data_IF_524237327446
#
_entry.id   IF_524237327446
#
_cell.length_a   1.000
_cell.length_b   1.000
_cell.length_c   1.000
_cell.angle_alpha   90.00
_cell.angle_beta   90.00
_cell.angle_gamma   90.00
#
_symmetry.space_group_name_H-M   'P 1'
#
loop_
_entity.id
_entity.type
_entity.pdbx_description
1 polymer ?
#
# COMPACT_ATOMS: atom_id res chain seq x y z
N UNK A 1 -25.59 -5.61 10.53
CA UNK A 1 -25.61 -6.04 8.59
C UNK A 1 -26.09 -7.43 8.30
N UNK A 2 -27.59 -7.64 7.82
CA UNK A 2 -28.07 -8.24 7.76
C UNK A 2 -27.76 -9.42 7.00
N UNK A 3 -28.11 -10.72 7.31
CA UNK A 3 -27.45 -11.77 6.37
C UNK A 3 -27.61 -11.28 4.78
N UNK A 4 -28.69 -10.80 3.89
CA UNK A 4 -28.76 -10.59 2.99
C UNK A 4 -27.55 -9.30 2.09
N UNK A 5 -27.49 -8.55 3.07
CA UNK A 5 -26.45 -7.55 2.79
C UNK A 5 -25.21 -7.76 2.29
N UNK A 6 -24.85 -8.98 3.22
CA UNK A 6 -23.36 -9.61 3.29
C UNK A 6 -23.69 -10.80 2.29
N UNK A 7 -24.30 -10.97 1.53
CA UNK A 7 -24.42 -12.26 0.69
C UNK A 7 -24.18 -10.99 -1.24
N UNK A 8 -24.95 -10.29 -0.61
CA UNK A 8 -24.89 -9.24 -1.93
C UNK A 8 -23.71 -8.32 -2.10
N UNK A 9 -23.29 -8.46 -0.70
CA UNK A 9 -21.73 -7.23 -1.09
C UNK A 9 -20.29 -8.55 -1.22
N UNK A 10 -20.95 -9.98 -1.10
CA UNK A 10 -19.70 -10.56 -1.63
C UNK A 10 -19.83 -11.18 -2.88
N UNK A 11 -20.90 -11.04 -3.59
CA UNK A 11 -21.27 -11.23 -5.16
C UNK A 11 -20.70 -9.80 -5.88
N UNK A 12 -21.04 -8.33 -5.18
CA UNK A 12 -20.68 -7.31 -5.61
C UNK A 12 -19.11 -7.46 -5.91
N UNK A 13 -18.47 -7.79 -4.30
CA UNK A 13 -16.96 -8.10 -4.78
C UNK A 13 -16.08 -8.81 -5.70
N UNK A 14 -16.91 -9.84 -6.00
CA UNK A 14 -16.38 -10.74 -6.82
C UNK A 14 -16.26 -10.85 -7.93
N UNK A 15 -17.80 -10.40 -7.89
CA UNK A 15 -18.32 -9.96 -9.62
C UNK A 15 -17.24 -9.00 -10.10
N UNK A 16 -16.97 -7.63 -9.47
CA UNK A 16 -16.47 -6.29 -9.88
C UNK A 16 -14.49 -7.03 -9.91
N UNK A 17 -14.26 -7.77 -9.22
CA UNK A 17 -12.95 -8.42 -9.16
C UNK A 17 -12.84 -9.45 -10.39
N UNK A 18 -13.41 -10.32 -11.27
CA UNK A 18 -13.73 -11.59 -11.66
C UNK A 18 -13.43 -12.43 -11.14
N UNK A 19 -13.66 -12.74 -9.89
CA UNK A 19 -13.23 -13.99 -8.97
C UNK A 19 -14.51 -14.59 -8.48
N UNK A 20 -14.48 -16.42 -8.39
CA UNK A 20 -15.32 -16.72 -7.67
C UNK A 20 -15.91 -16.41 -6.38
N UNK A 21 -17.19 -16.32 -5.86
CA UNK A 21 -17.38 -15.82 -4.42
C UNK A 21 -17.21 -16.59 -3.58
N UNK A 22 -16.45 -17.79 -3.64
CA UNK A 22 -15.67 -18.54 -2.83
C UNK A 22 -14.42 -18.20 -2.26
N UNK A 23 -14.03 -17.21 -2.66
CA UNK A 23 -12.31 -16.70 -2.29
C UNK A 23 -12.66 -15.46 -1.50
N UNK A 24 -13.86 -14.84 -1.63
CA UNK A 24 -14.73 -13.75 -0.65
C UNK A 24 -15.37 -13.81 0.64
N UNK A 25 -14.65 -13.94 1.68
CA UNK A 25 -15.23 -14.09 2.89
C UNK A 25 -15.26 -13.05 3.95
N UNK A 26 -16.14 -12.56 4.56
CA UNK A 26 -16.64 -11.60 5.97
C UNK A 26 -15.61 -12.10 6.83
N UNK A 27 -14.74 -11.14 7.61
CA UNK A 27 -15.06 -11.07 9.15
C UNK A 27 -16.10 -10.26 10.07
N UNK A 28 -16.21 -11.10 10.54
CA UNK A 28 -17.38 -10.26 11.27
C UNK A 28 -16.94 -9.22 12.42
N UNK A 29 -16.03 -9.48 13.29
CA UNK A 29 -15.59 -9.19 14.32
C UNK A 29 -14.70 -7.74 13.74
N UNK A 30 -13.84 -7.89 12.43
CA UNK A 30 -12.92 -6.78 11.85
C UNK A 30 -14.10 -5.90 10.73
N UNK A 31 -15.26 -6.16 10.53
CA UNK A 31 -15.85 -5.71 9.03
C UNK A 31 -15.32 -5.35 8.48
N UNK A 32 -14.44 -6.52 7.91
CA UNK A 32 -13.66 -6.40 6.67
C UNK A 32 -13.84 -7.52 6.18
N UNK A 33 -13.59 -7.13 4.06
CA UNK A 33 -13.87 -8.30 3.13
C UNK A 33 -12.40 -8.89 2.98
N UNK A 34 -12.38 -10.11 3.32
CA UNK A 34 -10.64 -11.08 3.02
C UNK A 34 -10.92 -11.68 1.95
N UNK A 35 -10.08 -11.33 0.72
CA UNK A 35 -10.24 -12.01 -0.16
C UNK A 35 -8.66 -12.76 -0.48
N UNK A 36 -9.01 -14.20 -0.24
CA UNK A 36 -8.16 -15.38 -0.15
C UNK A 36 -8.86 -16.80 -1.08
N UNK A 37 -7.47 -17.65 -0.88
CA UNK A 37 -7.78 -18.92 -1.15
C UNK A 37 -7.85 -19.67 0.35
N UNK A 38 -8.95 -20.30 0.42
CA UNK A 38 -9.72 -20.37 2.03
C UNK A 38 -8.36 -21.82 2.20
N UNK A 39 -8.05 -22.53 0.97
CA UNK A 39 -6.99 -23.67 1.27
C UNK A 39 -5.51 -23.31 1.36
N UNK A 40 -5.47 -21.53 0.89
CA UNK A 40 -4.04 -21.26 1.04
C UNK A 40 -3.07 -21.90 -0.11
N UNK A 41 -3.50 -22.59 -0.92
CA UNK A 41 -2.19 -23.19 -1.56
C UNK A 41 -2.52 -22.78 -3.14
N UNK A 42 -3.42 -21.65 -3.66
CA UNK A 42 -3.16 -20.94 -4.55
C UNK A 42 -3.57 -19.68 -4.91
N UNK A 43 -2.53 -18.72 -5.52
CA UNK A 43 -2.32 -17.09 -5.56
C UNK A 43 -3.87 -17.14 -6.10
N UNK A 44 -4.58 -15.92 -6.09
CA UNK A 44 -6.20 -15.16 -6.96
C UNK A 44 -5.86 -14.56 -7.72
N UNK A 45 -6.00 -14.68 -9.19
CA UNK A 45 -5.83 -13.71 -10.36
C UNK A 45 -7.13 -12.47 -10.45
N UNK A 46 -6.73 -11.38 -10.34
CA UNK A 46 -7.55 -10.56 -10.14
C UNK A 46 -7.41 -9.77 -11.64
N UNK A 47 -8.26 -9.82 -12.54
CA UNK A 47 -8.02 -9.24 -13.93
C UNK A 47 -9.04 -8.09 -13.78
N UNK A 48 -10.17 -7.44 -12.63
CA UNK A 48 -10.60 -6.32 -12.44
C UNK A 48 -10.58 -5.39 -11.29
N UNK A 49 -10.50 -3.70 -11.30
CA UNK A 49 -10.12 -3.41 -9.86
C UNK A 49 -10.67 -2.07 -10.47
N UNK A 50 -11.78 -2.02 -9.73
CA UNK A 50 -12.69 -0.76 -9.53
C UNK A 50 -12.19 0.06 -7.85
N UNK A 51 -12.11 1.39 -8.12
CA UNK A 51 -12.11 2.27 -7.12
C UNK A 51 -13.40 1.72 -6.31
N UNK A 52 -14.47 1.79 -7.27
CA UNK A 52 -16.00 1.96 -5.97
C UNK A 52 -15.94 0.41 -4.86
N UNK A 53 -15.09 -0.49 -5.07
CA UNK A 53 -15.02 -1.34 -3.96
C UNK A 53 -14.44 -1.01 -2.87
N UNK A 54 -13.48 -0.34 -3.21
CA UNK A 54 -12.34 0.44 -1.46
C UNK A 54 -13.53 1.94 -1.17
N UNK A 55 -14.36 2.98 -1.67
CA UNK A 55 -15.40 3.41 -1.52
C UNK A 55 -16.65 2.76 -0.76
N UNK A 56 -16.98 1.86 -0.95
CA UNK A 56 -17.86 1.00 -0.27
C UNK A 56 -17.65 -0.30 0.93
N UNK A 57 -16.71 -0.89 0.59
CA UNK A 57 -16.09 -1.95 1.76
C UNK A 57 -14.57 -1.93 2.25
N UNK A 58 -14.56 -2.33 3.08
CA UNK A 58 -12.73 -2.71 4.03
C UNK A 58 -12.72 -3.90 3.40
N UNK A 59 -11.44 -3.63 2.90
CA UNK A 59 -10.83 -4.74 1.70
C UNK A 59 -9.75 -5.52 2.42
N UNK A 60 -9.19 -6.96 2.51
CA UNK A 60 -8.22 -7.33 2.57
C UNK A 60 -8.07 -8.24 1.95
N UNK A 61 -6.72 -8.31 1.17
CA UNK A 61 -6.44 -8.98 -0.42
C UNK A 61 -5.13 -9.97 0.77
N UNK A 62 -4.91 -10.77 0.33
CA UNK A 62 -4.25 -11.99 0.62
C UNK A 62 -3.39 -12.81 -0.53
N UNK A 63 -2.03 -12.68 -1.06
CA UNK A 63 -1.49 -13.90 -2.42
C UNK A 63 -2.29 -13.56 -3.53
N UNK A 64 -2.78 -12.37 -3.72
CA UNK A 64 -3.31 -11.87 -4.94
C UNK A 64 -2.47 -11.22 -5.81
N UNK A 65 -2.86 -11.99 -7.32
CA UNK A 65 -2.31 -11.26 -8.55
C UNK A 65 -3.27 -10.36 -9.27
N UNK A 66 -2.57 -9.28 -9.07
CA UNK A 66 -3.44 -8.04 -10.03
C UNK A 66 -3.01 -8.39 -11.27
N UNK A 67 -3.50 -8.27 -11.91
CA UNK A 67 -3.49 -8.37 -13.55
C UNK A 67 -3.82 -7.47 -14.35
N UNK A 68 -4.50 -6.18 -13.59
CA UNK A 68 -5.09 -5.14 -13.99
C UNK A 68 -4.66 -4.24 -13.73
N UNK A 69 -4.27 -2.88 -14.88
CA UNK A 69 -3.86 -1.46 -13.87
C UNK A 69 -4.92 -1.06 -13.07
N UNK A 70 -4.72 -0.63 -11.54
CA UNK A 70 -4.94 -0.07 -10.69
C UNK A 70 -5.35 1.22 -10.74
N UNK A 71 -6.21 2.34 -10.99
CA UNK A 71 -6.11 3.69 -11.41
C UNK A 71 -7.12 4.21 -10.30
N UNK A 72 -6.90 4.73 -10.10
CA UNK A 72 -8.17 6.31 -9.64
C UNK A 72 -7.22 7.75 -9.67
N UNK A 73 -7.96 8.53 -10.66
CA UNK A 73 -7.78 9.66 -11.06
C UNK A 73 -8.94 10.81 -10.95
N UNK A 74 -9.67 10.13 -9.91
CA UNK A 74 -10.85 11.51 -10.20
C UNK A 74 -10.23 12.93 -9.65
N UNK A 75 -9.15 12.79 -8.93
CA UNK A 75 -8.26 14.15 -8.80
C UNK A 75 -9.33 15.56 -8.23
N UNK A 76 -10.02 14.97 -7.46
CA UNK A 76 -10.54 15.66 -6.03
C UNK A 76 -11.11 15.19 -4.62
N UNK A 77 -10.03 15.43 -4.19
CA UNK A 77 -9.84 14.41 -2.80
C UNK A 77 -10.77 14.10 -2.56
N UNK A 78 -10.54 12.71 -3.10
CA UNK A 78 -11.52 11.65 -2.86
C UNK A 78 -11.43 11.48 -1.53
N UNK A 79 -12.34 11.35 0.14
CA UNK A 79 -12.00 10.24 0.73
C UNK A 79 -12.45 9.41 0.88
N UNK A 80 -11.15 8.60 0.74
CA UNK A 80 -11.26 6.71 1.01
C UNK A 80 -11.30 6.49 2.80
N UNK A 81 -12.36 6.33 3.58
CA UNK A 81 -12.67 6.28 4.25
C UNK A 81 -12.44 4.55 5.04
N UNK A 82 -12.53 3.41 3.77
CA UNK A 82 -12.88 2.12 3.85
C UNK A 82 -11.27 1.82 3.72
N UNK A 83 -10.63 0.76 4.35
CA UNK A 83 -9.25 0.18 4.86
C UNK A 83 -9.28 -0.33 3.21
N UNK A 84 -8.23 -0.08 3.13
CA UNK A 84 -7.79 -1.22 2.12
C UNK A 84 -6.24 -2.17 2.23
N UNK A 85 -5.89 -2.75 2.42
CA UNK A 85 -4.86 -4.26 2.74
C UNK A 85 -4.52 -5.28 2.05
N UNK A 86 -3.37 -5.29 1.73
CA UNK A 86 -2.70 -6.30 0.71
C UNK A 86 -1.39 -6.70 1.22
N UNK A 87 -1.61 -7.88 1.51
CA UNK A 87 -0.15 -8.83 2.04
C UNK A 87 0.07 -10.25 1.43
N UNK A 88 1.20 -9.68 0.86
CA UNK A 88 1.76 -11.45 -0.14
C UNK A 88 0.80 -11.34 -1.60
N UNK A 89 1.27 -9.92 -2.12
CA UNK A 89 0.31 -9.53 -3.21
C UNK A 89 1.00 -9.38 -4.45
N UNK A 90 0.88 -9.18 -5.46
CA UNK A 90 1.36 -9.34 -7.08
C UNK A 90 0.67 -8.36 -7.75
N UNK A 91 1.90 -7.11 -8.01
CA UNK A 91 0.90 -6.00 -8.91
C UNK A 91 2.06 -5.99 -10.29
N UNK A 92 1.26 -7.08 -11.54
CA UNK A 92 1.54 -6.84 -12.81
C UNK A 92 1.73 -5.74 -13.27
N UNK A 93 0.55 -4.96 -13.06
CA UNK A 93 0.24 -3.74 -14.10
C UNK A 93 0.95 -2.69 -12.94
N UNK A 94 0.30 -1.09 -13.31
CA UNK A 94 0.85 -0.22 -13.17
C UNK A 94 -0.13 0.20 -11.95
N UNK A 95 0.03 0.80 -10.57
CA UNK A 95 -0.89 1.54 -9.92
C UNK A 95 -1.04 3.18 -9.77
N UNK A 96 -1.82 3.80 -10.08
CA UNK A 96 -1.91 4.92 -10.27
C UNK A 96 -3.06 5.75 -9.51
N UNK A 97 -2.22 6.15 -8.43
CA UNK A 97 -3.38 6.85 -7.19
C UNK A 97 -3.31 8.31 -7.69
N UNK A 98 -4.10 9.41 -7.82
CA UNK A 98 -3.80 10.68 -7.86
C UNK A 98 -4.67 11.85 -7.05
N UNK A 99 -3.97 12.52 -6.28
CA UNK A 99 -4.57 13.42 -5.36
C UNK A 99 -6.09 12.74 -4.42
N UNK A 100 -5.18 11.44 -3.88
CA UNK A 100 -6.52 10.75 -3.34
C UNK A 100 -6.07 10.62 -1.27
N UNK A 101 -7.55 10.69 -0.46
CA UNK A 101 -7.04 10.72 0.97
C UNK A 101 -7.16 9.33 1.09
N UNK A 102 -6.58 8.38 1.86
CA UNK A 102 -6.39 7.41 2.35
C UNK A 102 -6.99 7.71 3.70
N UNK A 103 -7.23 6.82 4.41
CA UNK A 103 -7.37 6.63 5.86
C UNK A 103 -6.58 5.54 6.14
N UNK A 104 -7.06 4.40 6.20
CA UNK A 104 -6.17 3.04 5.71
C UNK A 104 -5.39 2.65 4.75
N UNK A 105 -4.60 2.38 4.17
CA UNK A 105 -3.96 1.74 3.15
C UNK A 105 -2.70 0.63 3.77
N UNK A 106 -2.17 -0.41 3.40
CA UNK A 106 -1.27 -0.99 3.52
C UNK A 106 -0.72 -1.94 2.50
N UNK A 107 0.89 -2.55 2.29
CA UNK A 107 0.78 -3.51 1.34
C UNK A 107 2.61 -3.99 1.65
N UNK A 108 2.06 -4.76 2.63
CA UNK A 108 3.21 -5.72 3.20
C UNK A 108 3.39 -6.72 2.58
N UNK A 109 4.90 -7.10 2.16
CA UNK A 109 5.46 -8.41 1.07
C UNK A 109 4.90 -8.61 -0.27
N UNK A 110 4.78 -6.73 -0.53
CA UNK A 110 4.07 -6.44 -1.96
C UNK A 110 4.89 -6.55 -2.43
N UNK A 111 5.02 -7.49 -3.95
CA UNK A 111 5.61 -7.23 -5.27
C UNK A 111 5.07 -5.94 -6.11
N UNK A 112 5.85 -5.28 -6.73
CA UNK A 112 5.06 -3.97 -7.58
C UNK A 112 6.00 -4.41 -9.00
N UNK A 113 5.63 -5.21 -10.00
CA UNK A 113 6.64 -5.17 -11.22
C UNK A 113 6.54 -4.02 -11.80
N UNK A 114 5.49 -3.31 -12.13
CA UNK A 114 5.51 -2.03 -12.87
C UNK A 114 5.35 -0.93 -12.25
N UNK A 115 5.81 0.39 -13.00
CA UNK A 115 5.57 1.78 -12.11
C UNK A 115 4.48 1.87 -11.70
N UNK A 116 4.58 2.53 -10.16
CA UNK A 116 3.41 2.92 -9.02
C UNK A 116 3.80 4.85 -8.71
N UNK A 117 2.75 4.89 -8.60
CA UNK A 117 2.58 6.54 -8.63
C UNK A 117 1.41 6.49 -7.41
N UNK A 118 1.55 7.51 -6.53
CA UNK A 118 1.12 8.21 -4.95
C UNK A 118 1.23 9.75 -5.06
N UNK A 119 0.52 10.11 -6.39
CA UNK A 119 1.69 11.31 -6.42
C UNK A 119 0.25 12.15 -5.54
N UNK A 120 1.06 13.37 -4.77
CA UNK A 120 -0.20 14.47 -4.06
C UNK A 120 -1.14 13.41 -3.42
N UNK A 121 -1.18 12.19 -2.82
CA UNK A 121 -1.58 11.50 -2.03
C UNK A 121 -1.52 11.89 -0.61
N UNK A 122 -2.78 11.90 0.19
CA UNK A 122 -2.59 11.99 1.67
C UNK A 122 -2.94 10.70 2.30
N UNK A 123 -1.95 10.10 3.11
CA UNK A 123 -1.70 9.43 4.15
C UNK A 123 -2.64 9.71 5.35
N UNK A 124 -3.63 9.54 5.81
CA UNK A 124 -4.20 9.88 7.39
C UNK A 124 -4.06 9.13 8.21
N UNK A 125 -3.50 8.33 8.16
CA UNK A 125 -3.32 7.15 9.46
C UNK A 125 -2.12 6.16 8.91
N UNK A 126 -1.43 5.53 10.06
CA UNK A 126 -0.43 4.19 9.19
C UNK A 126 -0.33 3.88 8.03
N UNK A 127 1.23 4.58 7.35
CA UNK A 127 0.86 3.35 6.36
C UNK A 127 2.32 2.57 5.73
N UNK A 128 1.98 1.34 5.64
CA UNK A 128 2.70 0.29 5.38
C UNK A 128 3.35 -0.03 4.28
N UNK A 129 4.53 -0.20 4.02
CA UNK A 129 5.09 -0.76 3.20
C UNK A 129 6.26 -1.93 2.91
N UNK A 130 5.96 -2.49 4.25
CA UNK A 130 6.84 -3.09 4.89
C UNK A 130 7.81 -4.20 4.10
N UNK A 131 8.51 -5.01 3.59
CA UNK A 131 9.28 -6.14 2.97
C UNK A 131 8.77 -5.64 1.69
N UNK A 132 8.41 -4.72 1.24
CA UNK A 132 8.18 -4.74 -0.33
C UNK A 132 9.13 -4.18 -1.35
N UNK A 133 8.79 -4.88 -2.46
CA UNK A 133 9.61 -4.77 -3.56
C UNK A 133 8.83 -3.59 -4.32
N UNK A 134 9.73 -2.84 -5.05
CA UNK A 134 9.53 -1.61 -6.61
C UNK A 134 10.01 -1.92 -7.71
N UNK A 135 9.92 -2.82 -8.06
CA UNK A 135 10.56 -3.40 -9.66
C UNK A 135 11.26 -2.30 -10.70
N UNK A 136 10.11 -1.58 -10.36
CA UNK A 136 9.78 0.22 -11.04
C UNK A 136 9.85 0.83 -10.44
N UNK A 137 9.67 2.08 -11.92
CA UNK A 137 9.37 3.65 -10.44
C UNK A 137 8.52 3.83 -9.80
N UNK A 138 8.66 4.14 -8.51
CA UNK A 138 7.62 4.25 -7.76
C UNK A 138 7.47 5.79 -7.49
N UNK A 139 6.25 6.73 -7.52
CA UNK A 139 6.53 8.46 -6.93
C UNK A 139 5.50 8.35 -6.07
N UNK A 140 6.23 9.32 -5.23
CA UNK A 140 5.17 9.94 -3.42
C UNK A 140 5.49 11.23 -3.43
N UNK A 141 5.52 11.98 -5.10
CA UNK A 141 5.72 13.53 -5.47
C UNK A 141 4.36 14.16 -4.91
N UNK A 142 4.81 15.17 -3.90
CA UNK A 142 3.78 15.99 -3.23
C UNK A 142 2.97 15.14 -1.98
N UNK A 143 2.95 14.18 -1.76
CA UNK A 143 2.23 12.95 -1.00
C UNK A 143 2.63 13.63 0.50
N UNK A 144 1.54 13.28 1.12
CA UNK A 144 1.33 13.79 2.92
C UNK A 144 1.21 12.36 3.55
N UNK A 145 2.20 12.16 4.46
CA UNK A 145 1.92 11.63 5.44
C UNK A 145 1.94 11.45 6.85
N UNK A 146 0.34 11.93 7.40
CA UNK A 146 0.28 12.78 8.20
C UNK A 146 0.07 11.65 9.81
N UNK A 147 0.39 10.90 9.32
CA UNK A 147 0.64 9.68 10.87
C UNK A 147 2.40 8.91 10.14
N UNK A 148 2.54 8.11 11.17
CA UNK A 148 3.68 7.05 10.77
C UNK A 148 3.16 6.27 9.71
N UNK A 149 4.56 6.52 8.39
CA UNK A 149 4.83 5.66 7.32
C UNK A 149 6.16 4.30 7.81
N UNK A 150 6.18 3.48 7.42
CA UNK A 150 6.79 1.93 7.42
C UNK A 150 7.39 1.68 5.78
N UNK A 151 8.95 2.12 5.45
CA UNK A 151 9.40 1.01 4.18
C UNK A 151 10.46 0.71 5.04
N UNK A 152 9.95 -0.33 6.21
CA UNK A 152 11.31 -1.50 7.01
C UNK A 152 11.54 -2.55 5.58
N UNK A 153 12.34 -2.75 5.56
CA UNK A 153 12.86 -3.92 4.67
C UNK A 153 12.64 -3.48 3.40
N UNK A 154 12.06 -2.48 3.14
CA UNK A 154 11.50 -2.29 1.52
C UNK A 154 12.73 -1.91 0.31
N UNK A 155 12.65 -2.68 -1.16
CA UNK A 155 12.95 -3.10 -1.63
C UNK A 155 12.76 -1.61 -2.69
N UNK A 156 14.02 -0.69 -3.72
CA UNK A 156 13.44 -0.22 -5.04
C UNK A 156 14.64 -0.78 -5.95
N UNK A 157 14.46 -1.18 -6.83
CA UNK A 157 14.98 -1.19 -8.01
C UNK A 157 15.81 0.14 -8.44
N UNK A 158 14.85 1.10 -8.70
CA UNK A 158 14.69 2.42 -9.11
C UNK A 158 14.87 3.22 -7.95
N UNK A 159 15.35 4.68 -8.07
CA UNK A 159 15.10 5.87 -7.18
C UNK A 159 13.52 6.38 -6.68
N UNK A 160 13.23 5.98 -5.93
CA UNK A 160 11.95 6.42 -5.63
C UNK A 160 12.12 8.42 -5.75
N UNK A 161 10.95 8.45 -6.20
CA UNK A 161 10.41 10.13 -5.81
C UNK A 161 9.91 10.49 -4.96
N UNK A 162 10.35 10.92 -3.59
CA UNK A 162 9.45 11.88 -3.04
C UNK A 162 9.62 13.51 -3.18
N UNK A 163 10.09 13.91 -4.03
CA UNK A 163 9.85 15.21 -4.17
C UNK A 163 8.53 16.04 -3.39
N UNK A 164 8.47 17.24 -2.90
CA UNK A 164 7.92 17.75 -2.20
C UNK A 164 6.75 17.05 -1.67
N UNK A 165 7.15 15.77 -0.90
CA UNK A 165 6.66 14.64 0.24
C UNK A 165 7.04 15.55 1.70
N UNK A 166 5.66 15.28 2.22
CA UNK A 166 5.90 15.48 3.48
C UNK A 166 5.30 14.78 4.59
N UNK A 167 6.37 14.38 5.10
CA UNK A 167 6.11 13.23 6.87
C UNK A 167 6.24 14.08 8.14
N UNK A 168 4.72 14.10 8.55
CA UNK A 168 4.25 14.48 9.90
C UNK A 168 4.55 13.83 11.37
N UNK A 169 4.64 12.21 10.73
CA UNK A 169 4.75 11.39 11.32
C UNK A 169 6.16 10.75 11.23
N UNK A 170 6.35 9.22 11.87
CA UNK A 170 7.69 8.81 12.29
C UNK A 170 7.60 8.03 10.87
N UNK A 171 8.84 8.29 9.93
CA UNK A 171 9.47 7.67 9.03
C UNK A 171 10.52 6.40 9.57
N UNK A 172 10.05 5.03 9.25
CA UNK A 172 10.46 3.62 9.84
C UNK A 172 11.49 3.58 8.29
N UNK A 173 12.64 3.52 8.06
CA UNK A 173 13.54 3.11 6.59
C UNK A 173 14.66 2.40 7.04
N UNK A 174 14.38 1.63 7.92
CA UNK A 174 15.23 0.74 8.37
C UNK A 174 15.38 -0.19 7.33
N UNK A 175 17.00 -0.88 6.53
CA UNK A 175 17.51 -1.73 5.91
C UNK A 175 16.52 -1.46 4.34
N UNK A 176 15.99 0.16 4.65
CA UNK A 176 15.54 -0.06 3.22
C UNK A 176 16.47 0.66 2.10
N UNK A 177 16.55 0.66 1.14
CA UNK A 177 17.31 0.84 0.52
C UNK A 177 17.19 1.92 -0.41
N UNK A 178 16.68 3.40 0.53
CA UNK A 178 16.71 4.39 0.32
C UNK A 178 17.43 5.36 0.05
N UNK A 179 17.62 5.79 -1.21
CA UNK A 179 18.79 7.05 -1.84
C UNK A 179 17.80 8.40 -1.99
N UNK A 180 17.94 9.15 -0.74
CA UNK A 180 17.44 10.19 -0.49
C UNK A 180 18.26 10.98 -0.93
N UNK A 181 17.63 12.00 -2.16
CA UNK A 181 18.48 13.69 -1.68
C UNK A 181 17.72 14.40 -1.02
N UNK A 182 18.73 14.52 -0.08
CA UNK A 182 18.00 15.04 1.51
C UNK A 182 17.24 16.52 1.54
N UNK A 183 17.47 17.26 0.28
CA UNK A 183 16.56 18.46 -0.02
C UNK A 183 14.88 18.50 0.72
N UNK A 184 14.06 17.68 1.05
CA UNK A 184 13.09 17.84 1.28
C UNK A 184 12.01 16.96 2.54
N UNK A 185 12.82 16.13 3.27
CA UNK A 185 13.06 15.87 4.40
C UNK A 185 13.30 17.07 5.29
N UNK A 186 12.41 17.09 6.39
CA UNK A 186 12.78 18.18 7.62
C UNK A 186 13.63 18.03 8.39
N UNK A 187 14.18 19.02 8.86
CA UNK A 187 15.73 18.36 9.42
C UNK A 187 15.74 17.32 10.82
N UNK A 188 14.52 17.22 11.08
CA UNK A 188 14.44 16.61 12.22
C UNK A 188 14.48 15.25 11.69
N UNK A 189 13.65 14.66 10.70
CA UNK A 189 14.02 13.63 10.03
C UNK A 189 15.18 13.41 9.46
N UNK A 190 16.12 14.21 8.71
CA UNK A 190 17.46 14.29 8.43
C UNK A 190 18.11 13.51 9.31
N UNK A 191 17.56 14.64 10.67
CA UNK A 191 19.06 13.54 11.83
C UNK A 191 19.04 12.73 12.63
N UNK A 192 17.41 12.21 12.80
CA UNK A 192 17.17 10.52 13.17
C UNK A 192 17.74 9.70 12.17
N UNK A 193 17.25 9.72 10.68
CA UNK A 193 18.31 8.85 9.73
C UNK A 193 19.47 9.04 9.54
N UNK A 194 20.20 10.31 9.84
CA UNK A 194 21.73 10.11 9.96
C UNK A 194 22.20 9.45 11.26
N UNK A 195 21.82 9.41 12.21
CA UNK A 195 22.41 9.30 13.59
C UNK A 195 22.30 7.34 13.52
N UNK A 196 20.67 7.33 13.06
CA UNK A 196 20.86 5.56 12.92
C UNK A 196 21.37 4.90 11.91
N UNK A 197 21.85 5.62 10.89
CA UNK A 197 23.21 5.28 9.83
C UNK A 197 24.30 4.96 10.41
N UNK A 198 24.73 6.11 11.60
CA UNK A 198 26.30 6.46 12.21
C UNK A 198 26.04 5.08 13.13
N UNK A 199 25.18 4.44 13.82
CA UNK A 199 25.56 3.86 14.38
C UNK A 199 25.29 2.14 13.93
N UNK A 200 24.48 1.45 12.91
CA UNK A 200 24.66 0.83 12.29
C UNK A 200 26.20 0.96 11.70
N UNK A 201 26.72 1.58 10.95
CA UNK A 201 28.08 1.82 10.64
C UNK A 201 29.12 1.39 11.79
N UNK A 202 28.79 1.94 13.18
CA UNK A 202 29.58 1.08 14.08
C UNK A 202 29.24 0.11 14.49
N UNK A 203 28.25 -0.90 14.49
CA UNK A 203 28.09 -2.18 14.58
C UNK A 203 28.31 -2.80 13.86
N UNK A 204 29.02 -2.57 12.56
CA UNK A 204 29.56 -3.24 11.35
C UNK A 204 30.68 -3.28 11.27
N UNK A 205 31.76 -2.19 12.35
CA UNK A 205 33.02 -1.93 12.99
C UNK A 205 33.36 -3.06 14.05
N UNK A 206 32.58 -3.12 14.80
CA UNK A 206 33.01 -4.01 15.95
C UNK A 206 31.94 -4.94 16.51
N UNK A 207 32.32 -6.26 15.34
CA UNK A 207 31.49 -7.55 16.17
C UNK A 207 32.14 -8.10 17.13
#
# INVERSE_FOLDING_TARGET
MEEFDKEQAIADIAENLGISKEYVNFDENKKIYIIKDNNNLKKIHIKNFNYKLYERYNLFFTKCIFECEIKDTRGLSSDIENGIFFLKCEFENKILFFNLYFKNISFILCNFKNNTTFQACTFKTFCNFESSVFENFVSFDKSMFLDKVSFYNTHFHKVPNFSQAIFNGNLNAINANLNFTFDNLEEKIKQEYEEFNKNKKKKIKNP
#
